data_IF_519605569973
#
_entry.id   IF_519605569973
#
_cell.length_a   1.000
_cell.length_b   1.000
_cell.length_c   1.000
_cell.angle_alpha   90.00
_cell.angle_beta   90.00
_cell.angle_gamma   90.00
#
_symmetry.space_group_name_H-M   'P 1'
#
loop_
_entity.id
_entity.type
_entity.pdbx_description
1 polymer ?
#
# COMPACT_ATOMS: atom_id res chain seq x y z
N UNK A 1 42.80 47.70 41.90
CA UNK A 1 44.14 46.61 41.74
C UNK A 1 43.88 45.54 40.93
N UNK A 2 44.54 45.44 40.02
CA UNK A 2 45.35 44.18 39.26
C UNK A 2 46.13 43.19 40.00
N UNK A 3 45.46 41.85 40.21
CA UNK A 3 46.03 40.88 40.69
C UNK A 3 47.24 40.38 39.57
N UNK A 4 48.51 40.51 39.61
CA UNK A 4 49.49 40.03 38.69
C UNK A 4 49.24 38.86 39.39
N UNK A 5 48.98 37.56 38.52
CA UNK A 5 49.55 36.18 39.03
C UNK A 5 50.88 35.90 38.31
N UNK A 6 51.91 35.76 38.39
CA UNK A 6 52.85 35.25 37.67
C UNK A 6 52.37 33.33 37.16
N UNK A 7 52.21 33.65 35.63
CA UNK A 7 52.15 32.15 35.58
C UNK A 7 53.46 31.08 35.62
N UNK A 8 53.42 30.11 35.92
CA UNK A 8 54.58 29.37 36.06
C UNK A 8 55.05 28.94 34.65
N UNK A 9 56.35 29.45 34.18
CA UNK A 9 56.05 29.33 33.04
C UNK A 9 57.43 28.41 32.73
N UNK A 10 57.06 27.21 33.03
CA UNK A 10 58.39 26.24 32.80
C UNK A 10 57.68 24.80 31.92
N UNK A 11 58.71 24.46 31.22
CA UNK A 11 59.14 23.25 30.19
C UNK A 11 57.95 22.56 30.17
N UNK A 12 57.81 21.81 31.37
CA UNK A 12 57.15 20.56 31.37
C UNK A 12 55.30 21.27 31.30
N UNK A 13 55.21 22.10 31.73
CA UNK A 13 53.75 22.83 31.33
C UNK A 13 53.09 23.06 29.78
N UNK A 14 54.68 23.90 29.24
CA UNK A 14 54.45 24.07 27.50
C UNK A 14 54.41 22.21 26.94
N UNK A 15 55.75 21.50 27.41
CA UNK A 15 54.99 20.39 26.69
C UNK A 15 53.95 19.52 26.86
N UNK A 16 53.28 19.56 27.91
CA UNK A 16 51.95 19.07 28.41
C UNK A 16 50.69 19.47 27.35
N UNK A 17 50.99 20.90 27.50
CA UNK A 17 50.06 21.78 26.47
C UNK A 17 50.26 21.75 24.89
N UNK A 18 51.19 21.65 24.38
CA UNK A 18 51.58 21.44 23.29
C UNK A 18 51.09 20.05 22.92
N UNK A 19 51.05 18.73 23.65
CA UNK A 19 50.92 17.69 23.55
C UNK A 19 49.43 17.66 23.89
N UNK A 20 48.58 18.15 24.43
CA UNK A 20 47.38 18.08 24.62
C UNK A 20 46.96 18.91 23.48
N UNK A 21 47.27 20.01 22.81
CA UNK A 21 46.54 20.71 21.72
C UNK A 21 46.83 20.10 20.57
N UNK A 22 48.04 19.23 20.21
CA UNK A 22 47.97 18.26 19.27
C UNK A 22 46.88 17.25 19.11
N UNK A 23 47.05 16.39 20.25
CA UNK A 23 45.88 15.85 20.37
C UNK A 23 44.15 16.15 20.57
N UNK A 24 44.00 17.04 20.40
CA UNK A 24 42.49 18.13 20.23
C UNK A 24 42.62 18.33 18.75
N UNK A 25 43.78 18.66 18.07
CA UNK A 25 43.67 18.97 16.90
C UNK A 25 43.18 17.55 16.07
N UNK A 26 43.87 16.31 16.33
CA UNK A 26 43.52 15.33 15.75
C UNK A 26 42.26 14.82 16.04
N UNK A 27 41.73 15.02 17.04
CA UNK A 27 40.34 14.60 17.13
C UNK A 27 39.30 15.68 17.22
N UNK A 28 40.15 16.53 16.62
CA UNK A 28 39.16 17.70 15.58
C UNK A 28 39.07 17.32 14.24
N UNK A 29 40.19 17.07 13.83
CA UNK A 29 40.23 16.59 12.12
C UNK A 29 39.43 15.00 12.26
N UNK A 30 39.30 14.40 13.14
CA UNK A 30 38.87 13.01 13.45
C UNK A 30 37.02 13.21 13.41
N UNK A 31 36.68 14.02 14.11
CA UNK A 31 35.47 14.35 14.68
C UNK A 31 34.87 15.24 13.21
N UNK A 32 35.62 15.49 12.78
CA UNK A 32 35.22 16.72 11.09
C UNK A 32 34.89 15.79 10.07
N UNK A 33 35.88 14.35 10.13
CA UNK A 33 35.88 13.57 8.91
C UNK A 33 34.65 13.02 9.26
N UNK A 34 34.20 12.21 10.76
CA UNK A 34 33.00 11.56 10.83
C UNK A 34 31.95 11.93 10.81
N UNK A 35 31.81 13.56 10.84
CA UNK A 35 30.48 14.62 10.53
C UNK A 35 30.67 14.39 8.83
N UNK A 36 31.32 14.56 8.05
CA UNK A 36 30.90 14.27 6.51
C UNK A 36 30.98 12.92 6.14
N UNK A 37 31.18 11.95 6.86
CA UNK A 37 31.11 10.53 6.58
C UNK A 37 29.31 10.06 6.84
N UNK A 38 29.09 10.95 8.15
CA UNK A 38 27.50 10.93 8.83
C UNK A 38 26.45 12.17 7.72
N UNK A 39 27.22 12.70 7.07
CA UNK A 39 26.05 13.48 6.23
C UNK A 39 26.00 12.72 4.67
N UNK A 40 27.04 12.09 4.33
CA UNK A 40 27.31 11.20 3.09
C UNK A 40 26.52 9.51 3.27
N UNK A 41 26.71 9.39 4.99
CA UNK A 41 25.68 8.52 5.16
C UNK A 41 23.99 8.38 4.70
N UNK A 42 23.98 9.78 5.36
CA UNK A 42 22.48 10.14 5.20
C UNK A 42 21.86 11.01 4.31
N UNK A 43 22.86 11.29 3.40
CA UNK A 43 22.21 11.14 1.85
C UNK A 43 22.01 10.22 0.73
N UNK A 44 22.99 8.81 1.26
CA UNK A 44 22.67 7.96 0.39
C UNK A 44 21.27 7.31 0.77
N UNK A 45 20.98 7.53 2.12
CA UNK A 45 19.52 6.72 2.44
C UNK A 45 18.37 7.78 2.38
N UNK A 46 18.78 9.06 1.68
CA UNK A 46 17.59 9.23 1.09
C UNK A 46 16.85 8.72 -0.12
N UNK A 47 17.71 8.38 -1.22
CA UNK A 47 17.20 7.89 -2.58
C UNK A 47 16.21 6.88 -2.11
N UNK A 48 16.97 5.52 -1.36
CA UNK A 48 15.75 4.18 -0.70
C UNK A 48 14.73 4.75 -0.45
N UNK A 49 14.67 5.48 0.86
CA UNK A 49 13.47 5.86 1.66
C UNK A 49 12.23 6.47 0.71
N UNK A 50 12.44 6.94 -0.17
CA UNK A 50 11.48 7.63 -1.07
C UNK A 50 10.78 6.35 -2.05
N UNK A 51 11.84 4.93 -2.02
CA UNK A 51 11.31 4.27 -3.05
C UNK A 51 10.55 3.47 -2.26
N UNK A 52 11.14 2.68 -1.09
CA UNK A 52 10.06 2.39 -0.15
C UNK A 52 8.50 2.65 0.17
N UNK A 53 8.33 4.19 0.75
CA UNK A 53 7.32 4.86 0.90
C UNK A 53 6.47 4.34 -0.10
N UNK A 54 6.86 4.71 -1.53
CA UNK A 54 5.55 4.67 -2.94
C UNK A 54 6.12 3.00 -2.66
N UNK A 55 6.60 1.89 -2.51
CA UNK A 55 6.22 0.44 -2.60
C UNK A 55 5.43 0.19 -1.59
N UNK A 56 5.23 1.05 -0.67
CA UNK A 56 4.41 0.39 0.47
C UNK A 56 2.44 0.71 -0.35
N UNK A 57 2.63 2.00 -0.30
CA UNK A 57 1.45 2.41 -0.48
C UNK A 57 1.11 1.85 -2.09
N UNK A 58 1.88 1.44 -2.87
CA UNK A 58 1.27 0.68 -4.21
C UNK A 58 0.77 -0.66 -3.50
N UNK A 59 1.94 -1.42 -3.15
CA UNK A 59 1.06 -2.69 -2.42
C UNK A 59 0.12 -2.89 -1.83
N UNK A 60 -0.30 -1.76 -1.02
CA UNK A 60 -1.76 -1.73 -0.09
C UNK A 60 -2.94 -1.71 -1.05
N UNK A 61 -2.54 -0.70 -2.42
CA UNK A 61 -3.81 -0.54 -3.45
C UNK A 61 -3.54 -1.58 -3.77
N UNK A 62 -2.91 -2.50 -4.13
CA UNK A 62 -2.55 -3.71 -5.29
C UNK A 62 -3.36 -4.69 -4.53
N UNK A 63 -3.06 -5.05 -3.14
CA UNK A 63 -3.82 -6.16 -2.60
C UNK A 63 -5.74 -5.74 -2.54
N UNK A 64 -5.91 -4.63 -2.12
CA UNK A 64 -7.15 -4.11 -2.41
C UNK A 64 -7.66 -4.46 -3.59
N UNK A 65 -7.31 -4.25 -4.65
CA UNK A 65 -7.36 -4.38 -6.02
C UNK A 65 -7.23 -5.66 -6.32
N UNK A 66 -6.81 -6.84 -6.01
CA UNK A 66 -6.58 -8.53 -5.83
C UNK A 66 -7.73 -8.59 -5.32
N UNK A 67 -8.22 -8.50 -4.58
CA UNK A 67 -9.42 -8.88 -3.29
C UNK A 67 -10.91 -8.20 -3.84
N UNK A 68 -10.68 -7.29 -4.56
CA UNK A 68 -11.84 -6.59 -5.75
C UNK A 68 -12.02 -7.38 -6.82
N UNK A 69 -11.27 -8.13 -7.18
CA UNK A 69 -10.95 -8.51 -8.49
C UNK A 69 -11.27 -10.10 -8.22
N UNK A 70 -10.70 -10.66 -7.31
CA UNK A 70 -11.10 -11.63 -7.02
C UNK A 70 -12.82 -12.16 -6.90
N UNK A 71 -13.37 -10.78 -6.19
CA UNK A 71 -14.82 -10.91 -5.96
C UNK A 71 -15.69 -11.19 -6.94
N UNK A 72 -15.03 -9.83 -8.16
CA UNK A 72 -15.86 -9.68 -9.00
C UNK A 72 -15.98 -11.11 -10.33
N UNK A 73 -14.29 -11.99 -10.17
CA UNK A 73 -14.40 -12.99 -11.02
C UNK A 73 -15.27 -14.29 -10.02
N UNK A 74 -15.39 -14.43 -9.33
CA UNK A 74 -16.10 -15.58 -8.36
C UNK A 74 -17.70 -15.02 -8.67
N UNK A 75 -18.22 -13.60 -8.14
CA UNK A 75 -19.87 -13.24 -8.78
C UNK A 75 -19.78 -13.63 -10.22
N UNK A 76 -18.63 -13.50 -11.40
CA UNK A 76 -19.00 -13.82 -12.29
C UNK A 76 -19.43 -14.84 -13.50
N UNK A 77 -18.35 -15.81 -12.33
CA UNK A 77 -17.86 -17.46 -12.32
C UNK A 77 -19.48 -18.09 -11.97
N UNK A 78 -20.20 -17.42 -10.81
CA UNK A 78 -21.71 -18.03 -10.62
C UNK A 78 -22.38 -17.59 -11.56
N UNK A 79 -22.47 -16.35 -11.90
CA UNK A 79 -23.45 -15.54 -13.70
C UNK A 79 -23.31 -16.19 -14.43
N UNK A 80 -21.65 -16.65 -14.69
CA UNK A 80 -21.45 -17.70 -16.02
C UNK A 80 -22.29 -19.31 -15.96
N UNK A 81 -22.18 -19.41 -14.36
CA UNK A 81 -22.87 -20.87 -14.54
C UNK A 81 -24.54 -21.13 -14.34
N UNK A 82 -25.07 -19.81 -13.86
CA UNK A 82 -26.20 -19.74 -13.70
C UNK A 82 -27.14 -19.37 -15.27
N UNK A 83 -26.23 -18.43 -15.87
CA UNK A 83 -26.93 -18.10 -17.13
C UNK A 83 -26.61 -19.25 -17.98
N UNK A 84 -25.82 -20.14 -18.18
CA UNK A 84 -25.10 -21.83 -19.05
C UNK A 84 -26.07 -22.57 -18.51
N UNK A 85 -26.50 -22.56 -17.21
CA UNK A 85 -27.81 -23.68 -16.60
C UNK A 85 -28.84 -23.51 -17.84
N UNK A 86 -29.31 -21.65 -17.41
CA UNK A 86 -30.31 -21.35 -18.15
C UNK A 86 -30.42 -21.63 -19.57
N UNK A 87 -29.57 -21.52 -20.21
CA UNK A 87 -29.36 -21.58 -21.28
C UNK A 87 -29.54 -23.36 -21.90
N UNK A 88 -29.23 -23.99 -21.00
CA UNK A 88 -29.34 -25.62 -21.28
C UNK A 88 -30.85 -25.91 -20.99
N UNK A 89 -31.69 -25.74 -19.92
CA UNK A 89 -32.53 -25.40 -19.97
C UNK A 89 -33.90 -25.09 -20.91
N UNK A 90 -33.61 -24.04 -21.02
CA UNK A 90 -34.19 -23.16 -22.00
C UNK A 90 -34.26 -23.98 -23.60
N UNK A 91 -33.50 -25.17 -23.83
CA UNK A 91 -33.36 -25.92 -24.95
C UNK A 91 -34.54 -26.67 -24.59
N UNK A 92 -34.85 -27.11 -23.57
CA UNK A 92 -36.52 -27.73 -23.18
C UNK A 92 -37.85 -27.02 -23.41
N UNK A 93 -38.20 -27.78 -24.46
CA UNK A 93 -39.50 -26.47 -25.03
C UNK A 93 -40.65 -26.32 -23.89
N UNK A 94 -40.63 -27.26 -22.83
CA UNK A 94 -41.68 -27.49 -21.48
C UNK A 94 -40.81 -26.80 -20.54
N UNK A 95 -39.70 -26.48 -20.21
CA UNK A 95 -39.09 -25.63 -19.46
C UNK A 95 -39.18 -23.96 -19.97
N UNK A 96 -39.12 -24.01 -21.73
CA UNK A 96 -38.95 -22.58 -22.07
C UNK A 96 -40.71 -21.66 -22.04
N UNK A 97 -41.72 -22.89 -22.17
CA UNK A 97 -43.06 -22.31 -21.83
C UNK A 97 -43.32 -22.09 -20.85
N UNK A 98 -42.88 -22.93 -19.63
CA UNK A 98 -43.26 -22.10 -18.06
C UNK A 98 -42.39 -20.94 -18.18
N UNK A 99 -41.05 -21.02 -18.31
CA UNK A 99 -40.64 -19.49 -18.31
C UNK A 99 -40.82 -18.55 -18.75
N UNK A 100 -41.28 -18.60 -20.21
CA UNK A 100 -42.18 -17.41 -20.48
C UNK A 100 -43.53 -16.85 -20.22
N UNK A 101 -44.30 -18.22 -19.72
CA UNK A 101 -44.80 -17.59 -18.87
C UNK A 101 -45.10 -16.88 -17.11
N UNK A 102 -43.48 -17.63 -16.92
CA UNK A 102 -43.76 -16.87 -15.29
C UNK A 102 -42.85 -15.50 -15.66
N UNK A 103 -42.10 -15.29 -16.72
CA UNK A 103 -40.87 -14.05 -16.68
C UNK A 103 -41.65 -13.00 -17.48
N UNK A 104 -42.43 -13.66 -18.43
CA UNK A 104 -43.39 -12.39 -19.36
C UNK A 104 -44.49 -12.68 -19.58
N UNK A 105 -45.23 -13.20 -18.25
CA UNK A 105 -46.67 -13.30 -18.38
C UNK A 105 -47.14 -13.32 -19.52
N UNK A 106 -46.38 -14.55 -20.47
CA UNK A 106 -47.27 -14.99 -21.56
C UNK A 106 -48.34 -15.78 -21.78
N UNK A 107 -49.41 -15.80 -22.75
CA UNK A 107 -50.61 -16.67 -22.67
C UNK A 107 -51.15 -17.41 -24.01
N UNK A 108 -51.56 -18.11 -23.76
CA UNK A 108 -52.27 -18.67 -25.31
C UNK A 108 -53.86 -18.40 -25.41
N UNK A 109 -53.86 -18.02 -26.71
CA UNK A 109 -55.16 -17.68 -27.33
C UNK A 109 -56.35 -18.38 -26.34
N UNK A 110 -57.19 -17.46 -25.70
CA UNK A 110 -58.04 -18.15 -24.91
C UNK A 110 -58.34 -18.14 -22.94
N UNK A 111 -56.53 -17.82 -22.95
CA UNK A 111 -55.96 -17.89 -21.83
C UNK A 111 -55.68 -16.18 -20.85
N UNK A 112 -56.97 -15.94 -20.00
CA UNK A 112 -56.28 -14.41 -18.90
C UNK A 112 -55.41 -14.81 -18.06
N UNK A 113 -54.55 -13.52 -17.97
CA UNK A 113 -54.03 -13.47 -16.82
C UNK A 113 -54.24 -12.46 -16.23
N UNK A 114 -54.01 -13.23 -14.81
CA UNK A 114 -54.33 -11.49 -13.28
C UNK A 114 -53.02 -11.76 -13.04
N UNK A 115 -52.41 -10.39 -13.24
CA UNK A 115 -51.22 -10.02 -11.98
C UNK A 115 -51.41 -9.30 -10.96
N UNK A 116 -50.81 -9.77 -9.59
CA UNK A 116 -51.54 -9.18 -8.70
C UNK A 116 -49.81 -8.90 -8.23
N UNK A 117 -50.27 -7.79 -7.13
CA UNK A 117 -48.83 -6.48 -7.54
C UNK A 117 -47.82 -7.41 -6.42
N UNK A 118 -48.10 -8.17 -5.39
CA UNK A 118 -47.65 -9.01 -4.48
C UNK A 118 -46.83 -10.29 -5.43
N UNK A 119 -46.91 -10.46 -6.14
CA UNK A 119 -46.78 -12.23 -6.74
C UNK A 119 -45.51 -12.04 -7.98
N UNK A 120 -45.10 -10.72 -8.40
CA UNK A 120 -44.45 -10.33 -9.70
C UNK A 120 -42.82 -10.89 -9.00
N UNK A 121 -42.20 -11.44 -9.66
CA UNK A 121 -40.58 -11.20 -8.91
C UNK A 121 -39.40 -10.38 -9.86
N UNK A 122 -39.70 -9.34 -8.31
CA UNK A 122 -38.31 -8.25 -8.36
C UNK A 122 -37.16 -8.77 -9.20
#
# INVERSE_FOLDING_TARGET
MSRNIVQINNRFIQDENQRRRYLDEERRKRNRFMGWVLILVMLLFILPAYNLYQSYETLLNRRAQYAQLQKKYEKLGEEKRYQSDIATKLKDDSYAAKYARAKYSFSKEGEYIYTTPDLLPQ
#
